data_IF_911918462746
#
_entry.id   IF_911918462746
#
_cell.length_a   1.000
_cell.length_b   1.000
_cell.length_c   1.000
_cell.angle_alpha   90.00
_cell.angle_beta   90.00
_cell.angle_gamma   90.00
#
_symmetry.space_group_name_H-M   'P 1'
#
loop_
_entity.id
_entity.type
_entity.pdbx_description
1 polymer ?
#
# COMPACT_ATOMS: atom_id res chain seq x y z
N UNK A 1 6.32 14.41 4.59
CA UNK A 1 5.99 13.09 4.06
C UNK A 1 6.30 13.64 2.61
N UNK A 2 7.49 12.83 1.97
CA UNK A 2 8.26 13.24 0.86
C UNK A 2 7.66 13.15 -0.44
N UNK A 3 8.06 13.47 -1.71
CA UNK A 3 7.27 12.82 -3.08
C UNK A 3 6.73 11.52 -2.87
N UNK A 4 5.34 11.45 -3.66
CA UNK A 4 5.01 10.12 -3.39
C UNK A 4 5.40 9.87 -5.44
N UNK A 5 5.67 8.79 -5.53
CA UNK A 5 5.94 8.43 -6.71
C UNK A 5 4.93 7.54 -7.58
N UNK A 6 4.90 7.69 -8.89
CA UNK A 6 3.43 6.45 -9.28
C UNK A 6 3.21 5.58 -9.19
N UNK A 7 4.55 5.13 -8.25
CA UNK A 7 3.97 3.69 -8.01
C UNK A 7 3.89 3.49 -6.45
N UNK A 8 3.59 4.38 -5.84
CA UNK A 8 3.16 4.87 -4.22
C UNK A 8 1.67 5.11 -4.27
N UNK A 9 1.44 4.96 -3.40
CA UNK A 9 -0.09 5.19 -2.48
C UNK A 9 0.05 5.94 -1.35
N UNK A 10 -0.73 7.14 -1.13
CA UNK A 10 -0.90 7.22 0.05
C UNK A 10 -1.76 6.79 0.96
N UNK A 11 -1.14 6.66 2.34
CA UNK A 11 -1.97 6.36 3.39
C UNK A 11 -1.74 6.94 4.60
N UNK A 12 -3.29 7.30 4.84
CA UNK A 12 -3.79 8.02 5.32
C UNK A 12 -3.46 7.77 7.01
N UNK A 13 -2.92 8.50 8.55
CA UNK A 13 -2.54 8.32 9.61
C UNK A 13 -3.79 7.62 10.20
N UNK A 14 -5.45 7.38 10.14
CA UNK A 14 -6.26 6.56 10.42
C UNK A 14 -6.54 5.72 9.63
N UNK A 15 -5.62 4.98 9.10
CA UNK A 15 -5.79 3.57 8.28
C UNK A 15 -4.71 2.66 9.04
N UNK A 16 -4.81 2.34 10.54
CA UNK A 16 -3.45 1.93 11.03
C UNK A 16 -2.32 2.15 11.20
N UNK A 17 -1.37 3.00 10.34
CA UNK A 17 -0.16 3.70 11.03
C UNK A 17 -0.32 4.94 11.47
N UNK A 18 0.64 4.47 12.29
CA UNK A 18 1.01 6.43 13.52
C UNK A 18 1.43 7.89 12.79
N UNK A 19 1.59 7.39 11.44
CA UNK A 19 1.74 8.70 10.34
C UNK A 19 1.06 8.41 9.15
N UNK A 20 1.21 9.81 8.63
CA UNK A 20 0.44 9.61 7.23
C UNK A 20 2.15 8.86 6.50
N UNK A 21 1.80 7.66 5.68
CA UNK A 21 3.30 6.79 5.21
C UNK A 21 2.48 6.46 3.55
N UNK A 22 3.55 6.23 3.20
CA UNK A 22 3.10 5.44 1.20
C UNK A 22 2.91 3.50 1.85
N UNK A 23 2.21 3.13 1.03
CA UNK A 23 2.38 2.04 -0.10
C UNK A 23 3.43 2.28 -0.85
N UNK A 24 4.56 1.13 -0.96
CA UNK A 24 5.36 1.01 -1.80
C UNK A 24 5.36 -0.27 -2.89
N UNK A 25 5.01 -0.29 -4.18
CA UNK A 25 4.85 -1.14 -5.03
C UNK A 25 5.76 -2.15 -5.29
N UNK A 26 6.67 -0.87 -5.57
CA UNK A 26 8.69 -1.48 -5.67
C UNK A 26 9.07 -2.16 -4.64
N UNK A 27 8.42 -2.53 -3.63
CA UNK A 27 8.74 -3.14 -1.84
C UNK A 27 7.74 -4.03 -2.22
N UNK A 28 6.69 -5.26 -3.10
CA UNK A 28 6.10 -5.68 -2.55
C UNK A 28 6.75 -7.38 -2.57
N UNK A 29 6.40 -7.97 -1.23
CA UNK A 29 6.94 -9.11 -1.01
C UNK A 29 5.94 -10.22 -0.69
N UNK A 30 5.89 -11.43 -0.94
CA UNK A 30 5.35 -12.49 -0.65
C UNK A 30 5.70 -13.32 0.47
N UNK A 31 4.59 -12.98 1.63
CA UNK A 31 5.16 -13.82 2.87
C UNK A 31 4.77 -14.86 3.70
N UNK A 32 4.84 -15.41 4.45
CA UNK A 32 3.76 -16.95 5.33
C UNK A 32 3.12 -16.34 6.10
N UNK A 33 1.56 -16.35 6.78
CA UNK A 33 1.26 -15.95 7.72
C UNK A 33 1.82 -16.31 9.02
N UNK A 34 2.47 -16.87 9.16
CA UNK A 34 3.27 -16.80 10.42
C UNK A 34 3.97 -15.33 10.92
N UNK A 35 4.52 -14.91 9.94
CA UNK A 35 4.94 -13.34 9.42
C UNK A 35 4.71 -12.35 10.12
N UNK A 36 3.01 -12.08 10.16
CA UNK A 36 2.25 -11.56 10.26
C UNK A 36 1.59 -11.55 11.95
N UNK A 37 2.29 -10.66 12.77
CA UNK A 37 1.98 -10.62 14.21
C UNK A 37 0.86 -10.18 14.28
N UNK A 38 0.45 -9.09 13.72
CA UNK A 38 -1.30 -8.76 14.38
C UNK A 38 -1.52 -7.49 13.38
N UNK A 39 -2.97 -7.31 13.22
CA UNK A 39 -3.38 -6.43 12.56
C UNK A 39 -3.26 -5.15 13.29
N UNK A 40 -3.61 -4.07 12.62
CA UNK A 40 -3.06 -2.80 12.51
C UNK A 40 -4.19 -1.54 12.11
N UNK A 41 -4.90 -1.97 11.05
CA UNK A 41 -6.41 -1.41 10.58
C UNK A 41 -6.68 -1.88 9.41
N UNK A 42 -7.25 -1.15 8.41
CA UNK A 42 -7.96 -1.86 7.32
C UNK A 42 -8.00 -0.21 6.41
N UNK A 43 -7.57 -0.29 5.32
CA UNK A 43 -7.83 0.83 4.43
C UNK A 43 -9.32 0.58 3.97
N UNK A 44 -9.77 1.76 3.52
CA UNK A 44 -10.88 1.98 2.75
C UNK A 44 -11.07 1.34 1.33
N UNK A 45 -12.46 1.31 0.69
CA UNK A 45 -12.26 0.40 -0.25
C UNK A 45 -11.52 1.43 -1.60
N UNK A 46 -12.32 2.43 -1.90
CA UNK A 46 -11.57 3.51 -2.19
C UNK A 46 -10.05 3.91 -2.50
N UNK A 47 -9.66 3.62 -1.03
CA UNK A 47 -8.01 3.59 -1.12
C UNK A 47 -7.39 2.15 -1.84
N UNK A 48 -8.17 1.34 -1.70
CA UNK A 48 -6.97 0.23 -2.13
C UNK A 48 -7.18 0.08 -3.16
N UNK A 49 -8.44 1.13 -3.95
CA UNK A 49 -7.73 1.16 -6.01
C UNK A 49 -6.87 2.07 -6.37
N UNK A 50 -6.25 2.57 -5.47
CA UNK A 50 -4.77 3.59 -5.40
C UNK A 50 -3.55 2.69 -5.61
N UNK A 51 -3.79 1.36 -4.49
CA UNK A 51 -2.67 0.61 -4.15
C UNK A 51 -2.77 -0.49 -5.61
N UNK A 52 -4.05 -1.06 -6.11
CA UNK A 52 -4.30 -1.83 -7.17
C UNK A 52 -3.66 -1.24 -8.42
N UNK A 53 -3.91 0.40 -8.59
CA UNK A 53 -2.82 0.65 -9.92
C UNK A 53 -1.78 0.87 -9.86
N UNK A 54 -1.31 1.06 -8.05
CA UNK A 54 0.29 1.26 -8.05
C UNK A 54 1.11 -0.24 -8.33
N UNK A 55 0.10 -1.03 -8.04
CA UNK A 55 1.23 -2.17 -8.22
C UNK A 55 1.11 -2.43 -9.63
N UNK A 56 -0.50 -2.43 -10.55
CA UNK A 56 -0.80 -2.86 -11.81
C UNK A 56 0.41 -2.03 -12.85
N UNK A 57 0.65 -0.56 -12.22
CA UNK A 57 1.92 -0.08 -12.71
C UNK A 57 3.28 -0.05 -12.26
N UNK A 58 3.50 -0.54 -11.61
CA UNK A 58 4.82 -1.34 -10.95
C UNK A 58 4.83 -2.52 -11.65
N UNK A 59 4.08 -3.38 -12.07
CA UNK A 59 4.48 -4.89 -12.81
C UNK A 59 4.02 -4.75 -14.53
N UNK A 60 3.79 -3.49 -14.75
CA UNK A 60 3.60 -3.23 -16.15
C UNK A 60 2.42 -4.26 -16.78
N UNK A 61 1.56 -4.27 -15.67
CA UNK A 61 -0.30 -4.81 -16.33
C UNK A 61 -1.03 -3.81 -16.47
N UNK A 62 -2.22 -3.81 -16.99
CA UNK A 62 -3.53 -3.48 -17.17
C UNK A 62 -4.79 -4.54 -16.41
N UNK A 63 -5.85 -3.30 -16.10
CA UNK A 63 -6.85 -3.70 -15.19
C UNK A 63 -7.70 -4.62 -16.51
#
# INVERSE_FOLDING_TARGET
MERIYPFEAAVARNAGVRKSSKAMANQIRTVSKERLLRRLGKLPAEKMSAIDDAILLHLGTER
#
